data_IF_142609371415
#
_entry.id   IF_142609371415
#
_cell.length_a   1.000
_cell.length_b   1.000
_cell.length_c   1.000
_cell.angle_alpha   90.00
_cell.angle_beta   90.00
_cell.angle_gamma   90.00
#
_symmetry.space_group_name_H-M   'P 1'
#
loop_
_entity.id
_entity.type
_entity.pdbx_description
1 polymer ?
#
# COMPACT_ATOMS: atom_id res chain seq x y z
N UNK A 1 20.70 -15.42 -15.43
CA UNK A 1 20.88 -13.90 -14.00
C UNK A 1 20.73 -14.18 -12.62
N UNK A 2 21.27 -13.93 -11.58
CA UNK A 2 20.96 -14.49 -10.44
C UNK A 2 20.23 -13.38 -9.59
N UNK A 3 18.92 -13.33 -9.11
CA UNK A 3 19.29 -12.45 -8.06
C UNK A 3 19.33 -12.03 -6.84
N UNK A 4 19.61 -11.03 -7.03
CA UNK A 4 20.47 -10.42 -5.54
C UNK A 4 19.79 -9.55 -4.65
N UNK A 5 18.12 -9.16 -4.75
CA UNK A 5 17.76 -8.51 -3.91
C UNK A 5 15.89 -8.59 -4.11
N UNK A 6 14.94 -8.22 -3.61
CA UNK A 6 13.82 -8.78 -3.32
C UNK A 6 13.37 -6.94 -2.87
N UNK A 7 12.12 -6.63 -4.05
CA UNK A 7 11.38 -5.28 -3.75
C UNK A 7 9.73 -5.96 -4.25
N UNK A 8 9.35 -5.36 -2.67
CA UNK A 8 8.05 -6.17 -2.58
C UNK A 8 6.72 -5.19 -2.34
N UNK A 9 5.89 -4.96 -3.62
CA UNK A 9 4.34 -3.92 -3.01
C UNK A 9 3.66 -4.05 -1.96
N UNK A 10 3.31 -2.90 -1.14
CA UNK A 10 2.75 -3.20 0.31
C UNK A 10 1.06 -4.11 0.43
N UNK A 11 0.44 -3.16 -0.32
CA UNK A 11 -0.86 -2.63 0.14
C UNK A 11 -1.46 -3.94 -1.48
N UNK A 12 -2.22 -4.96 -0.81
CA UNK A 12 -2.62 -6.22 -1.60
C UNK A 12 -1.36 -7.26 -1.74
N UNK A 13 -0.24 -7.07 -1.30
CA UNK A 13 1.07 -7.73 -1.38
C UNK A 13 1.94 -8.56 -0.07
N UNK A 14 1.69 -7.51 0.70
CA UNK A 14 2.19 -7.84 2.10
C UNK A 14 1.61 -7.75 3.20
N UNK A 15 0.16 -6.47 2.86
CA UNK A 15 -0.96 -6.55 3.29
C UNK A 15 -2.57 -6.47 2.75
N UNK A 16 -3.09 -7.01 3.52
CA UNK A 16 -4.47 -7.40 2.83
C UNK A 16 -5.45 -6.27 3.12
N UNK A 17 -5.37 -4.79 2.08
CA UNK A 17 -6.56 -4.12 1.61
C UNK A 17 -7.85 -4.40 2.60
N UNK A 18 -8.25 -5.50 2.36
CA UNK A 18 -9.68 -5.90 2.83
C UNK A 18 -9.96 -6.28 4.46
N UNK A 19 -8.89 -6.42 5.14
CA UNK A 19 -9.08 -5.99 6.41
C UNK A 19 -9.74 -4.95 7.19
N UNK A 20 -9.93 -4.31 6.32
CA UNK A 20 -10.67 -3.34 6.69
C UNK A 20 -12.28 -3.46 6.89
N UNK A 21 -12.47 -4.53 6.53
CA UNK A 21 -13.91 -4.77 5.69
C UNK A 21 -14.98 -4.96 7.56
N UNK A 22 -13.71 -5.63 8.62
CA UNK A 22 -14.63 -5.34 9.64
C UNK A 22 -14.76 -4.43 10.69
N UNK A 23 -13.85 -3.06 10.18
CA UNK A 23 -14.10 -1.72 10.76
C UNK A 23 -15.43 -1.21 10.03
N UNK A 24 -15.57 -1.41 8.86
CA UNK A 24 -16.89 -0.92 7.69
C UNK A 24 -18.08 -1.47 8.32
N UNK A 25 -18.20 -2.85 8.91
CA UNK A 25 -19.51 -3.06 9.51
C UNK A 25 -20.13 -2.60 10.34
N UNK A 26 -19.63 -1.46 11.24
CA UNK A 26 -20.24 -0.38 11.69
C UNK A 26 -21.24 0.74 10.95
N UNK A 27 -20.19 0.88 9.68
CA UNK A 27 -21.36 1.82 8.62
C UNK A 27 -22.57 1.34 7.66
N UNK A 28 -22.29 -0.42 7.39
CA UNK A 28 -22.73 -1.03 6.19
C UNK A 28 -22.83 -2.20 6.39
N UNK A 29 -24.51 -2.66 6.19
CA UNK A 29 -24.70 -3.73 5.77
C UNK A 29 -24.05 -4.52 5.15
N UNK A 30 -22.85 -3.89 3.78
CA UNK A 30 -22.50 -4.62 2.95
C UNK A 30 -20.71 -3.88 2.67
N UNK A 31 -20.23 -4.43 3.87
CA UNK A 31 -18.89 -3.84 4.17
C UNK A 31 -17.75 -4.46 2.87
N UNK A 32 -17.95 -5.57 2.84
CA UNK A 32 -17.40 -5.93 1.29
C UNK A 32 -17.35 -5.08 0.22
N UNK A 33 -18.81 -4.91 -0.40
CA UNK A 33 -18.63 -3.63 -1.31
C UNK A 33 -18.13 -2.62 -0.87
N UNK A 34 -18.15 -1.58 0.59
CA UNK A 34 -17.23 -0.91 0.83
C UNK A 34 -15.92 -0.69 0.56
N UNK A 35 -15.09 -1.98 1.01
CA UNK A 35 -14.27 -2.08 0.70
C UNK A 35 -13.78 -2.12 -0.41
N UNK A 36 -14.57 -2.69 -1.73
CA UNK A 36 -13.69 -3.02 -2.81
C UNK A 36 -13.83 -1.76 -3.63
N UNK A 37 -14.81 -0.78 -3.45
CA UNK A 37 -15.33 0.06 -4.70
C UNK A 37 -14.00 0.98 -3.64
N UNK A 38 -13.97 1.40 -2.59
CA UNK A 38 -12.88 1.99 -1.73
C UNK A 38 -11.60 2.03 -2.11
N UNK A 39 -11.15 0.45 -2.26
CA UNK A 39 -9.69 -0.02 -2.97
C UNK A 39 -9.53 0.86 -4.56
N UNK A 40 -11.17 0.41 -5.38
CA UNK A 40 -10.58 0.75 -6.74
C UNK A 40 -10.66 1.75 -6.71
N UNK A 41 -11.23 2.63 -5.97
CA UNK A 41 -11.04 4.39 -6.41
C UNK A 41 -9.75 4.83 -5.83
N UNK A 42 -9.09 4.43 -4.64
CA UNK A 42 -7.98 4.49 -4.55
C UNK A 42 -6.74 4.58 -5.79
N UNK A 43 -6.92 3.19 -6.16
CA UNK A 43 -6.19 3.06 -7.16
C UNK A 43 -6.21 3.83 -8.36
N UNK A 44 -7.06 4.19 -9.09
CA UNK A 44 -7.86 4.84 -9.80
C UNK A 44 -7.27 6.69 -9.82
N UNK A 45 -7.59 6.57 -8.37
CA UNK A 45 -6.87 8.40 -8.13
C UNK A 45 -5.22 8.63 -7.97
N UNK A 46 -4.77 7.60 -7.89
CA UNK A 46 -3.05 7.26 -7.83
C UNK A 46 -2.80 7.25 -9.24
N UNK A 47 -3.61 6.84 -9.84
CA UNK A 47 -3.62 7.14 -11.76
C UNK A 47 -3.64 8.35 -12.54
N UNK A 48 -5.34 9.32 -11.84
CA UNK A 48 -5.36 9.97 -12.50
C UNK A 48 -4.32 11.42 -11.78
N UNK A 49 -3.94 11.30 -10.84
CA UNK A 49 -2.95 12.43 -10.38
C UNK A 49 -1.81 12.57 -10.97
N UNK A 50 -1.23 11.06 -11.13
CA UNK A 50 0.20 11.21 -11.79
C UNK A 50 -0.40 11.66 -12.90
N UNK A 51 -1.06 11.07 -13.87
CA UNK A 51 -1.65 12.16 -15.40
C UNK A 51 -1.88 12.97 -15.37
N UNK A 52 -2.18 13.54 -14.44
CA UNK A 52 -2.74 15.28 -14.39
C UNK A 52 -1.48 15.97 -13.81
N UNK A 53 0.02 15.06 -13.62
CA UNK A 53 0.92 15.78 -12.58
C UNK A 53 0.70 16.49 -11.05
N UNK A 54 -0.42 16.64 -10.68
CA UNK A 54 -1.05 16.59 -9.37
C UNK A 54 -0.96 15.75 -8.03
N UNK A 55 0.67 15.61 -7.89
CA UNK A 55 0.99 14.37 -6.74
C UNK A 55 -0.05 15.56 -5.06
N UNK A 56 -0.86 14.29 -4.94
CA UNK A 56 -1.03 14.49 -3.51
C UNK A 56 -0.72 12.84 -2.96
N UNK A 57 0.03 13.13 -1.45
CA UNK A 57 0.06 11.63 -0.66
C UNK A 57 -1.49 10.94 -0.59
N UNK A 58 -0.73 9.53 -0.41
CA UNK A 58 -1.61 8.23 -0.43
C UNK A 58 -2.99 8.52 0.53
N UNK A 59 -2.41 9.23 2.09
CA UNK A 59 -3.04 9.40 3.00
C UNK A 59 -4.38 10.11 2.52
N UNK A 60 -4.24 11.40 2.13
CA UNK A 60 -5.16 11.91 1.14
C UNK A 60 -6.03 11.40 0.07
N UNK A 61 -5.20 10.36 -0.78
CA UNK A 61 -6.07 9.82 -1.89
C UNK A 61 -6.80 8.59 -0.96
N UNK A 62 -6.89 8.07 -0.22
CA UNK A 62 -6.75 7.32 0.64
C UNK A 62 -8.75 7.61 0.75
N UNK A 63 -8.67 8.45 1.76
CA UNK A 63 -9.49 9.49 2.20
C UNK A 63 -10.37 10.31 1.07
N UNK A 64 -9.92 10.54 0.13
CA UNK A 64 -10.53 10.49 -0.78
C UNK A 64 -11.46 9.86 -1.54
N UNK A 65 -10.81 8.54 -1.62
CA UNK A 65 -11.64 7.60 -2.19
C UNK A 65 -12.22 7.08 -1.33
N UNK A 66 -12.40 6.94 -0.11
CA UNK A 66 -12.91 6.55 0.99
C UNK A 66 -14.83 7.43 0.60
N UNK A 67 -14.48 8.65 0.71
CA UNK A 67 -15.64 9.89 0.86
C UNK A 67 -16.41 9.56 -0.56
N UNK A 68 -15.43 9.19 -1.60
CA UNK A 68 -16.39 8.84 -2.79
C UNK A 68 -17.05 7.47 -2.74
N UNK A 69 -16.47 6.40 -2.29
CA UNK A 69 -17.14 5.12 -2.15
C UNK A 69 -18.59 5.19 -0.98
N UNK A 70 -18.40 5.60 0.15
CA UNK A 70 -19.71 5.95 1.08
C UNK A 70 -20.27 7.15 0.52
N UNK A 71 -20.56 7.80 0.03
CA UNK A 71 -21.49 8.71 -1.01
C UNK A 71 -22.32 7.84 -2.36
N UNK A 72 -21.14 7.05 -3.20
CA UNK A 72 -21.16 6.16 -4.29
C UNK A 72 -22.87 5.48 -4.23
N UNK A 73 -22.42 4.58 -2.57
CA UNK A 73 -23.15 3.66 -1.62
C UNK A 73 -24.19 4.80 -1.00
N UNK A 74 -24.49 5.68 -1.40
CA UNK A 74 -25.88 6.25 -0.68
C UNK A 74 -25.80 5.79 1.03
N UNK A 75 -24.70 5.89 1.60
CA UNK A 75 -24.41 5.68 2.69
C UNK A 75 -23.91 6.86 3.68
N UNK A 76 -24.46 6.89 4.86
CA UNK A 76 -24.67 8.11 5.80
C UNK A 76 -23.53 7.95 6.79
N UNK A 77 -22.44 8.85 6.84
CA UNK A 77 -21.10 8.71 7.64
C UNK A 77 -20.94 9.96 8.20
N UNK A 78 -20.63 9.78 9.66
CA UNK A 78 -20.10 10.84 10.81
C UNK A 78 -18.69 11.29 10.03
N UNK A 79 -18.10 12.21 9.99
CA UNK A 79 -16.94 12.10 9.76
C UNK A 79 -15.63 11.24 11.11
N UNK A 80 -16.18 11.62 12.38
CA UNK A 80 -16.12 9.96 13.05
C UNK A 80 -15.96 8.83 13.13
N UNK A 81 -16.79 8.07 11.86
CA UNK A 81 -16.84 7.12 11.57
C UNK A 81 -16.05 6.77 10.01
N UNK A 82 -15.99 7.95 9.15
CA UNK A 82 -14.56 7.90 8.10
C UNK A 82 -13.18 8.15 8.83
N UNK A 83 -13.27 8.52 10.17
CA UNK A 83 -11.46 8.46 10.82
C UNK A 83 -11.19 7.04 11.46
N UNK A 84 -11.97 6.53 11.85
CA UNK A 84 -12.28 5.34 12.48
C UNK A 84 -11.80 4.30 11.08
N UNK A 85 -12.15 4.28 9.63
CA UNK A 85 -11.62 3.44 8.47
C UNK A 85 -10.49 3.82 8.24
N UNK A 86 -10.15 4.86 8.12
CA UNK A 86 -8.94 5.99 7.69
C UNK A 86 -7.73 4.97 8.72
N UNK A 87 -8.04 5.15 10.14
CA UNK A 87 -6.92 4.31 11.17
C UNK A 87 -7.02 3.05 11.31
N UNK A 88 -7.66 2.27 10.53
CA UNK A 88 -8.06 1.10 10.22
C UNK A 88 -7.02 0.62 9.28
N UNK A 89 -6.87 1.51 8.02
CA UNK A 89 -5.86 1.52 7.03
C UNK A 89 -4.71 1.28 7.22
N UNK A 90 -4.41 1.96 8.63
CA UNK A 90 -2.80 1.89 9.71
C UNK A 90 -2.47 0.65 10.07
N UNK A 91 -3.59 -0.28 10.61
CA UNK A 91 -3.23 -1.10 10.99
C UNK A 91 -3.83 -2.61 10.07
N UNK A 92 -3.28 -2.72 8.79
CA UNK A 92 -3.46 -3.48 8.04
C UNK A 92 -3.37 -4.69 8.68
N UNK A 93 -4.18 -5.80 8.40
CA UNK A 93 -3.49 -7.02 7.84
C UNK A 93 -2.78 -8.09 7.48
N UNK A 94 -1.20 -8.20 7.75
CA UNK A 94 -0.41 -8.99 6.95
C UNK A 94 -1.02 -10.19 6.36
N UNK A 95 -0.35 -10.62 5.18
CA UNK A 95 -0.90 -11.67 4.79
C UNK A 95 0.09 -12.83 5.53
N UNK A 96 -0.77 -13.96 5.93
CA UNK A 96 -0.02 -15.34 7.00
C UNK A 96 1.18 -15.62 6.38
N UNK A 97 1.64 -15.85 5.21
CA UNK A 97 2.53 -16.41 4.60
C UNK A 97 3.74 -15.32 4.80
N UNK A 98 3.55 -13.42 5.10
CA UNK A 98 4.33 -12.97 4.10
C UNK A 98 5.55 -13.48 5.43
N UNK A 99 5.85 -13.28 6.68
CA UNK A 99 6.69 -13.58 7.49
C UNK A 99 7.67 -14.34 7.12
N UNK A 100 7.20 -16.00 7.25
CA UNK A 100 7.96 -17.22 6.43
C UNK A 100 8.47 -16.36 5.47
N UNK A 101 7.62 -16.51 4.38
CA UNK A 101 8.70 -15.71 2.86
C UNK A 101 9.91 -14.88 3.25
N UNK A 102 9.46 -13.84 3.98
CA UNK A 102 10.63 -12.98 4.09
C UNK A 102 11.34 -13.37 4.73
N UNK A 103 11.22 -14.60 5.95
CA UNK A 103 12.58 -15.44 7.06
C UNK A 103 13.45 -15.86 5.58
N UNK A 104 12.82 -16.79 4.81
CA UNK A 104 13.53 -17.87 4.04
C UNK A 104 14.39 -16.79 2.52
N UNK A 105 14.21 -15.79 2.49
CA UNK A 105 14.90 -14.58 1.83
C UNK A 105 16.08 -14.31 2.48
N UNK A 106 16.20 -14.23 3.72
CA UNK A 106 17.30 -13.50 4.75
C UNK A 106 18.77 -14.16 3.83
N UNK A 107 19.67 -13.16 4.36
CA UNK A 107 20.97 -12.97 3.47
C UNK A 107 20.89 -12.23 2.17
N UNK A 108 19.57 -11.77 1.48
CA UNK A 108 19.59 -11.00 0.68
C UNK A 108 19.16 -9.75 0.42
N UNK A 109 19.30 -8.29 0.33
CA UNK A 109 18.38 -7.80 0.57
C UNK A 109 16.64 -7.55 -0.13
N UNK A 110 16.26 -6.83 0.89
CA UNK A 110 14.64 -6.75 1.14
C UNK A 110 14.09 -5.72 1.34
N UNK A 111 13.09 -4.71 0.29
CA UNK A 111 12.81 -3.90 0.48
C UNK A 111 11.51 -4.01 0.13
N UNK A 112 10.33 -2.66 1.15
CA UNK A 112 9.00 -2.29 0.25
C UNK A 112 9.52 -1.56 -0.54
N UNK A 113 8.79 -1.20 -1.95
CA UNK A 113 8.24 -0.30 -2.56
C UNK A 113 7.07 0.38 -2.84
N UNK A 114 6.09 0.92 -2.36
CA UNK A 114 4.61 1.34 -2.37
C UNK A 114 4.37 2.23 -2.56
N UNK A 115 3.09 2.75 -2.82
CA UNK A 115 2.30 4.30 -3.56
C UNK A 115 1.89 4.58 -2.24
N UNK A 116 2.33 4.27 -0.55
CA UNK A 116 1.85 4.35 0.22
C UNK A 116 2.48 5.55 1.15
N UNK A 117 2.29 6.75 1.65
CA UNK A 117 3.13 7.33 2.33
C UNK A 117 3.87 7.04 3.52
N UNK A 118 4.97 7.86 3.68
CA UNK A 118 6.19 7.08 4.68
C UNK A 118 5.16 6.54 6.16
N UNK A 119 4.51 7.41 6.58
CA UNK A 119 3.43 7.68 7.86
C UNK A 119 2.73 6.24 7.83
N UNK A 120 2.09 6.30 7.16
CA UNK A 120 1.41 4.82 6.50
C UNK A 120 2.18 3.23 6.12
N UNK A 121 2.98 3.67 5.62
CA UNK A 121 4.56 2.50 5.73
C UNK A 121 4.84 2.46 6.90
N UNK A 122 4.95 2.90 7.90
CA UNK A 122 6.04 2.65 8.99
C UNK A 122 4.93 2.50 9.78
N UNK A 123 3.23 2.98 9.87
CA UNK A 123 2.48 2.14 10.82
C UNK A 123 2.30 1.32 10.38
N UNK A 124 2.05 0.62 9.30
CA UNK A 124 1.58 -1.14 8.39
C UNK A 124 2.85 -2.31 9.18
N UNK A 125 4.27 -1.87 8.67
CA UNK A 125 4.99 -2.39 8.90
C UNK A 125 5.71 -2.58 10.30
N UNK A 126 5.30 -1.55 11.48
CA UNK A 126 5.27 -1.99 12.72
C UNK A 126 4.04 -2.49 13.32
N UNK A 127 2.92 -2.30 12.71
CA UNK A 127 1.98 -3.17 13.40
C UNK A 127 1.75 -4.68 13.30
N UNK A 128 2.67 -4.71 11.97
CA UNK A 128 3.04 -6.49 11.16
C UNK A 128 4.14 -6.95 11.92
N UNK A 129 5.00 -6.20 12.90
CA UNK A 129 6.05 -6.45 12.79
C UNK A 129 7.52 -6.84 12.60
N UNK A 130 7.49 -6.22 10.96
CA UNK A 130 7.92 -6.58 9.52
C UNK A 130 9.09 -5.83 9.70
N UNK A 131 9.70 -4.86 10.94
CA UNK A 131 10.90 -4.00 10.96
C UNK A 131 12.59 -5.14 11.36
N UNK A 132 11.85 -6.29 11.66
CA UNK A 132 13.50 -7.18 11.50
C UNK A 132 13.50 -7.83 9.94
N UNK A 133 12.72 -8.06 9.08
CA UNK A 133 12.83 -8.68 8.09
C UNK A 133 12.58 -7.73 6.55
N UNK A 134 13.12 -6.18 6.91
CA UNK A 134 12.83 -5.48 5.92
C UNK A 134 13.90 -3.93 5.75
N UNK A 135 14.83 -4.32 4.88
CA UNK A 135 15.98 -3.54 5.29
C UNK A 135 15.60 -2.01 4.97
N UNK A 136 14.47 -1.71 4.20
CA UNK A 136 14.31 -0.51 3.45
C UNK A 136 12.35 -0.71 3.25
N UNK A 137 12.44 0.56 3.81
CA UNK A 137 10.60 1.04 2.98
C UNK A 137 10.61 2.45 2.18
N UNK A 138 10.28 2.42 0.99
CA UNK A 138 10.25 3.30 0.07
C UNK A 138 9.33 3.74 -0.65
N UNK A 139 9.03 4.90 0.09
CA UNK A 139 7.53 5.42 -0.84
C UNK A 139 7.82 6.40 -1.72
N UNK A 140 7.11 5.96 -2.93
CA UNK A 140 7.29 7.01 -3.82
C UNK A 140 6.71 8.30 -3.66
N UNK A 141 6.62 8.88 -2.58
CA UNK A 141 6.77 10.25 -1.78
C UNK A 141 8.07 11.08 -2.19
N UNK A 142 8.61 9.98 -2.38
CA UNK A 142 10.46 10.30 -2.47
C UNK A 142 10.31 11.08 -4.01
N UNK A 143 9.34 11.22 -4.78
CA UNK A 143 9.33 11.21 -6.75
C UNK A 143 7.96 12.00 -6.60
N UNK A 144 7.06 11.99 -5.95
CA UNK A 144 6.22 12.64 -5.92
C UNK A 144 4.99 12.60 -7.32
N UNK A 145 5.05 10.80 -7.40
CA UNK A 145 4.04 10.26 -8.95
C UNK A 145 4.12 9.08 -8.63
N UNK A 146 3.14 8.15 -8.57
CA UNK A 146 2.46 7.09 -8.20
C UNK A 146 3.01 5.92 -9.13
N UNK A 147 3.26 4.36 -8.74
CA UNK A 147 3.82 3.05 -9.71
C UNK A 147 2.01 3.77 -11.07
N UNK A 148 2.66 3.16 -12.45
CA UNK A 148 3.53 2.64 -12.74
C UNK A 148 4.66 3.24 -13.06
N UNK A 149 4.84 4.82 -12.51
CA UNK A 149 5.70 5.69 -13.16
C UNK A 149 6.95 4.82 -13.36
N UNK A 150 7.81 4.92 -14.54
CA UNK A 150 9.76 4.56 -14.49
C UNK A 150 10.11 5.43 -13.28
N UNK A 151 9.53 6.19 -13.04
CA UNK A 151 10.93 6.90 -12.21
C UNK A 151 10.75 6.38 -10.12
N UNK A 152 9.31 5.78 -10.60
CA UNK A 152 8.93 4.81 -8.90
C UNK A 152 10.10 3.43 -9.12
N UNK A 153 9.97 2.77 -10.41
CA UNK A 153 11.10 1.59 -10.38
C UNK A 153 12.44 2.18 -9.75
N UNK A 154 12.64 2.60 -10.53
CA UNK A 154 14.42 3.32 -10.21
C UNK A 154 14.06 3.67 -8.81
N UNK A 155 13.20 3.43 -7.74
CA UNK A 155 14.09 3.83 -6.07
C UNK A 155 14.56 2.45 -6.04
N UNK A 156 14.37 1.63 -6.27
CA UNK A 156 14.42 0.02 -5.89
C UNK A 156 15.90 -0.14 -6.15
N UNK A 157 16.83 -0.25 -7.39
CA UNK A 157 17.65 -0.15 -7.56
C UNK A 157 18.59 0.70 -6.78
N UNK A 158 18.38 2.04 -6.84
CA UNK A 158 19.04 3.04 -6.37
C UNK A 158 19.55 2.98 -4.76
N UNK A 159 18.13 2.22 -4.35
CA UNK A 159 18.32 2.16 -2.82
C UNK A 159 19.15 0.88 -2.03
N UNK A 160 19.00 -0.23 -2.55
CA UNK A 160 19.34 -1.43 -2.32
C UNK A 160 20.92 -1.40 -3.15
N UNK A 161 21.55 -0.57 -4.04
CA UNK A 161 22.34 -0.89 -4.55
C UNK A 161 23.23 -2.22 -5.79
N UNK A 162 22.38 -2.54 -6.56
CA UNK A 162 22.06 -3.77 -7.06
C UNK A 162 21.79 -2.89 -8.31
N UNK A 163 21.85 -3.65 -9.68
CA UNK A 163 21.12 -3.54 -10.74
C UNK A 163 19.55 -4.15 -10.92
N UNK A 164 19.49 -3.21 -12.04
CA UNK A 164 17.71 -3.62 -12.32
C UNK A 164 17.12 -4.99 -12.38
N UNK A 165 17.83 -5.58 -13.32
CA UNK A 165 17.85 -6.58 -14.06
C UNK A 165 18.50 -7.69 -12.73
N UNK A 166 19.28 -7.55 -11.45
CA UNK A 166 18.93 -8.45 -10.67
C UNK A 166 17.92 -8.57 -9.18
N UNK A 167 17.19 -7.45 -9.61
CA UNK A 167 15.98 -7.31 -8.66
C UNK A 167 15.00 -7.86 -9.14
N UNK A 168 14.37 -8.98 -7.89
CA UNK A 168 12.91 -9.34 -8.02
C UNK A 168 11.95 -8.77 -7.62
N UNK A 169 10.88 -7.50 -8.53
CA UNK A 169 10.23 -7.25 -8.08
C UNK A 169 8.91 -8.09 -7.44
N UNK A 170 7.89 -8.05 -6.43
CA UNK A 170 6.97 -9.07 -6.26
C UNK A 170 5.70 -8.17 -5.79
N UNK A 171 4.51 -8.07 -7.20
CA UNK A 171 3.29 -7.43 -6.70
C UNK A 171 2.36 -8.48 -6.97
N UNK A 172 0.77 -8.31 -6.45
CA UNK A 172 -0.20 -8.87 -6.81
C UNK A 172 -1.18 -7.93 -7.88
N UNK A 173 -0.97 -6.56 -7.54
CA UNK A 173 -1.38 -5.80 -8.73
C UNK A 173 -0.73 -5.72 -10.07
N UNK A 174 -1.06 -6.75 -10.87
CA UNK A 174 -0.23 -6.31 -12.43
C UNK A 174 -1.22 -5.99 -12.98
#
# INVERSE_FOLDING_TARGET
>A
MAIRGYVFDAYGTLFDVHSVVEAGRALTADPVALSMLWRQKQLEYTWLRSLMGRYEDFWAVTEAALRHSVKRLGLVATDAALARLMDAYQTLACFPEVREALQRLAGRPRAILSNGSPRMLAAAVASSRLDDLLEHVISVDRVKVYKPAPAVYALGPATLGVRADELLFVSSNA
#
